data_IF_480151420647
#
_entry.id   IF_480151420647
#
_cell.length_a   1.000
_cell.length_b   1.000
_cell.length_c   1.000
_cell.angle_alpha   90.00
_cell.angle_beta   90.00
_cell.angle_gamma   90.00
#
_symmetry.space_group_name_H-M   'P 1'
#
loop_
_entity.id
_entity.type
_entity.pdbx_description
1 polymer ?
#
# COMPACT_ATOMS: atom_id res chain seq x y z
N UNK A 1 6.15 -5.23 23.36
CA UNK A 1 6.67 -4.21 24.22
C UNK A 1 6.06 -2.94 23.03
N UNK A 2 5.86 -1.72 23.20
CA UNK A 2 5.69 -0.87 21.89
C UNK A 2 6.14 0.03 21.68
N UNK A 3 7.56 0.19 22.75
CA UNK A 3 9.14 0.93 22.84
C UNK A 3 9.61 0.65 21.19
N UNK A 4 9.90 -0.44 20.83
CA UNK A 4 10.77 -0.55 19.79
C UNK A 4 9.91 -0.24 18.49
N UNK A 5 8.70 0.75 17.99
CA UNK A 5 7.93 0.59 16.97
C UNK A 5 8.60 2.29 16.52
N UNK A 6 8.27 2.98 18.43
CA UNK A 6 8.54 4.73 18.15
C UNK A 6 10.07 4.92 17.84
N UNK A 7 11.21 4.10 18.23
CA UNK A 7 12.49 4.16 18.31
C UNK A 7 13.02 3.97 16.70
N UNK A 8 11.98 3.52 15.77
CA UNK A 8 12.55 3.37 14.55
C UNK A 8 12.11 4.37 13.84
N UNK A 9 10.74 5.01 13.95
CA UNK A 9 10.36 6.17 13.29
C UNK A 9 10.95 7.07 13.67
N UNK A 10 11.33 7.45 14.77
CA UNK A 10 11.86 8.76 15.33
C UNK A 10 13.54 8.40 14.49
N UNK A 11 14.44 6.93 14.56
CA UNK A 11 15.53 7.02 14.08
C UNK A 11 15.66 7.46 12.92
N UNK A 12 14.68 7.03 11.95
CA UNK A 12 14.33 6.88 10.56
C UNK A 12 14.69 8.88 10.37
N UNK A 13 13.64 9.56 11.22
CA UNK A 13 13.78 10.76 10.94
C UNK A 13 15.16 12.00 11.69
N UNK A 14 15.32 11.09 12.63
CA UNK A 14 16.98 11.28 13.16
C UNK A 14 18.09 11.36 11.63
N UNK A 15 17.98 10.29 11.13
CA UNK A 15 18.81 9.94 10.04
C UNK A 15 18.63 11.22 8.76
N UNK A 16 17.71 11.41 8.75
CA UNK A 16 17.12 12.13 7.48
C UNK A 16 17.70 13.81 7.54
N UNK A 17 16.92 13.61 8.88
CA UNK A 17 17.56 15.38 9.60
C UNK A 17 18.89 15.30 9.29
N UNK A 18 19.75 14.72 10.05
CA UNK A 18 21.54 14.21 9.81
C UNK A 18 21.80 14.54 8.43
N UNK A 19 21.27 14.05 7.58
CA UNK A 19 21.48 14.23 6.35
C UNK A 19 21.64 15.38 5.41
N UNK A 20 20.10 16.31 5.57
CA UNK A 20 20.01 17.17 5.37
C UNK A 20 21.39 18.28 6.43
N UNK A 21 21.28 18.47 7.21
CA UNK A 21 22.16 18.99 7.88
C UNK A 21 23.53 18.86 7.49
N UNK A 22 24.24 17.95 7.34
CA UNK A 22 25.46 17.36 6.26
C UNK A 22 25.73 18.04 5.26
N UNK A 23 24.50 17.82 4.40
CA UNK A 23 24.01 18.38 3.33
C UNK A 23 25.08 20.22 2.88
N UNK A 24 23.75 20.62 4.38
CA UNK A 24 23.81 22.17 3.96
C UNK A 24 25.49 22.47 4.84
N UNK A 25 25.89 21.93 5.76
CA UNK A 25 27.15 21.78 5.83
C UNK A 25 28.28 22.09 5.26
N UNK A 26 28.16 21.10 4.13
CA UNK A 26 29.32 20.98 3.31
C UNK A 26 28.84 21.90 2.07
N UNK A 27 27.45 21.77 1.49
CA UNK A 27 27.21 22.95 0.65
C UNK A 27 27.40 24.39 1.22
N UNK A 28 27.07 24.88 2.01
CA UNK A 28 26.86 26.14 2.54
C UNK A 28 25.09 26.79 2.12
N UNK A 29 24.53 26.03 1.35
CA UNK A 29 23.25 26.06 0.68
C UNK A 29 22.20 25.42 1.71
N UNK A 30 21.36 26.50 2.32
CA UNK A 30 19.89 25.79 2.81
C UNK A 30 19.06 25.11 2.08
N UNK A 31 18.46 23.86 2.62
CA UNK A 31 17.29 23.16 2.26
C UNK A 31 16.55 24.12 1.83
N UNK A 32 15.79 24.20 1.30
CA UNK A 32 13.93 25.18 1.50
C UNK A 32 12.84 23.07 1.63
N UNK A 33 12.39 23.33 2.64
CA UNK A 33 11.69 22.17 3.29
C UNK A 33 10.43 22.00 2.60
N UNK A 34 9.73 23.14 1.80
CA UNK A 34 9.11 22.84 0.53
C UNK A 34 9.31 22.06 -0.87
N UNK A 35 9.92 22.48 -0.72
CA UNK A 35 10.97 22.12 -2.28
C UNK A 35 11.24 21.22 -1.92
N UNK A 36 12.05 20.38 -0.83
CA UNK A 36 11.92 18.75 -0.43
C UNK A 36 11.29 18.01 -0.20
N UNK A 37 9.90 18.64 0.61
CA UNK A 37 8.67 17.75 0.23
C UNK A 37 8.32 17.73 -1.12
N UNK A 38 8.29 18.41 -1.92
CA UNK A 38 7.76 18.18 -3.16
C UNK A 38 8.59 17.43 -3.98
N UNK A 39 9.94 17.20 -3.90
CA UNK A 39 10.84 16.16 -4.45
C UNK A 39 10.32 14.69 -3.65
N UNK A 40 10.02 14.88 -2.71
CA UNK A 40 9.91 12.98 -1.89
C UNK A 40 8.38 13.17 -2.17
N UNK A 41 7.71 13.51 -2.65
CA UNK A 41 5.95 13.38 -2.95
C UNK A 41 6.45 12.72 -4.42
N UNK A 42 7.04 13.57 -5.23
CA UNK A 42 7.85 13.56 -6.81
C UNK A 42 8.57 11.88 -7.07
N UNK A 43 9.41 11.50 -5.79
CA UNK A 43 10.17 10.41 -6.16
C UNK A 43 8.98 9.27 -5.68
N UNK A 44 8.61 9.74 -4.46
CA UNK A 44 7.60 8.27 -4.40
C UNK A 44 6.50 7.76 -5.19
N UNK A 45 5.81 9.23 -5.83
CA UNK A 45 4.37 9.01 -7.46
C UNK A 45 5.59 8.29 -8.00
N UNK A 46 6.38 8.85 -8.73
CA UNK A 46 7.39 8.66 -9.96
C UNK A 46 7.49 6.68 -9.60
N UNK A 47 8.12 6.40 -8.35
CA UNK A 47 8.20 4.88 -8.03
C UNK A 47 6.91 4.09 -8.11
N UNK A 48 5.89 4.98 -7.12
CA UNK A 48 4.29 4.13 -7.66
C UNK A 48 4.42 3.73 -8.76
N UNK A 49 4.45 4.49 -10.17
CA UNK A 49 4.23 4.81 -11.45
C UNK A 49 5.10 3.13 -12.04
N UNK A 50 6.31 3.72 -11.42
CA UNK A 50 7.29 2.20 -12.17
C UNK A 50 7.10 0.85 -11.52
N UNK A 51 6.53 0.65 -10.07
CA UNK A 51 5.79 -0.07 -9.87
C UNK A 51 4.46 -1.06 -10.87
N UNK A 52 4.00 0.11 -10.97
CA UNK A 52 2.43 -0.63 -11.94
C UNK A 52 3.17 -0.66 -13.45
N UNK A 53 4.10 -0.36 -13.82
CA UNK A 53 5.01 -0.66 -15.28
C UNK A 53 5.33 -2.18 -14.84
N UNK A 54 5.86 -2.75 -13.78
CA UNK A 54 6.38 -3.90 -13.43
C UNK A 54 5.01 -4.94 -14.05
N UNK A 55 4.10 -4.71 -13.18
CA UNK A 55 3.02 -5.79 -13.22
C UNK A 55 2.41 -5.34 -14.95
N UNK A 56 2.34 -4.65 -15.52
CA UNK A 56 1.95 -4.22 -16.86
C UNK A 56 3.28 -5.20 -17.82
N UNK A 57 4.22 -5.24 -17.59
CA UNK A 57 5.76 -6.10 -18.26
C UNK A 57 5.27 -7.24 -17.96
N UNK A 58 4.64 -7.78 -16.93
CA UNK A 58 4.56 -9.07 -16.63
C UNK A 58 3.06 -10.26 -17.57
N UNK A 59 2.34 -8.87 -17.44
CA UNK A 59 1.20 -9.39 -18.65
C UNK A 59 1.62 -9.02 -19.86
N UNK A 60 2.66 -8.67 -20.79
CA UNK A 60 2.72 -8.14 -22.03
C UNK A 60 4.05 -8.34 -22.41
N UNK A 61 4.87 -8.41 -21.66
CA UNK A 61 6.41 -8.82 -22.07
C UNK A 61 6.85 -10.04 -21.61
N UNK A 62 7.89 -10.92 -22.15
CA UNK A 62 8.55 -11.82 -21.86
C UNK A 62 9.10 -12.37 -20.55
N UNK A 63 8.98 -11.21 -19.32
CA UNK A 63 9.71 -11.77 -18.14
C UNK A 63 8.44 -12.25 -17.02
N UNK A 64 8.33 -13.39 -16.59
CA UNK A 64 6.89 -13.89 -16.42
C UNK A 64 7.86 -14.69 -14.98
N UNK A 65 8.82 -13.76 -14.18
CA UNK A 65 8.79 -14.07 -12.57
C UNK A 65 8.08 -13.24 -12.41
N UNK A 66 8.14 -14.25 -10.52
CA UNK A 66 7.45 -14.00 -9.83
C UNK A 66 7.70 -12.45 -9.13
N UNK A 67 8.41 -12.06 -9.46
CA UNK A 67 8.95 -10.87 -8.91
C UNK A 67 8.29 -9.40 -9.82
N UNK A 68 7.95 -9.61 -11.23
CA UNK A 68 7.01 -8.52 -11.55
C UNK A 68 5.82 -8.13 -11.12
N UNK A 69 5.05 -8.81 -10.84
CA UNK A 69 3.52 -8.74 -9.87
C UNK A 69 3.68 -7.89 -8.65
N UNK A 70 5.25 -9.18 -7.82
CA UNK A 70 5.04 -8.57 -6.62
C UNK A 70 5.45 -7.42 -6.28
N UNK A 71 6.10 -7.20 -7.72
CA UNK A 71 6.93 -5.79 -7.45
C UNK A 71 5.82 -4.36 -7.80
N UNK A 72 4.58 -5.26 -8.84
CA UNK A 72 3.33 -4.26 -9.03
C UNK A 72 2.35 -3.53 -7.80
N UNK A 73 2.46 -4.65 -6.41
CA UNK A 73 1.28 -4.49 -5.29
C UNK A 73 2.39 -3.84 -4.25
N UNK A 74 3.80 -3.61 -4.26
CA UNK A 74 4.46 -2.49 -3.88
C UNK A 74 3.99 -0.97 -4.66
N UNK A 75 3.36 -0.35 -4.95
CA UNK A 75 2.64 0.73 -5.56
C UNK A 75 2.03 1.69 -4.29
N UNK A 76 1.94 0.69 -3.28
CA UNK A 76 1.14 0.76 -2.11
C UNK A 76 1.91 1.41 -1.46
N UNK A 77 3.03 0.85 -1.04
CA UNK A 77 4.24 1.57 -0.08
C UNK A 77 4.32 3.15 -0.63
N UNK A 78 4.30 3.19 -2.09
CA UNK A 78 4.58 4.80 -2.36
C UNK A 78 3.41 5.47 -1.80
N UNK A 79 2.10 5.24 -2.25
CA UNK A 79 0.93 5.70 -2.02
C UNK A 79 0.73 5.94 -0.33
N UNK A 80 1.38 4.52 0.44
CA UNK A 80 1.12 5.44 1.69
C UNK A 80 2.17 6.58 2.45
N UNK A 81 3.72 6.44 1.70
CA UNK A 81 4.50 7.22 2.13
C UNK A 81 3.48 8.28 1.83
N UNK A 82 3.47 9.17 0.17
CA UNK A 82 2.54 10.07 0.04
C UNK A 82 1.30 10.48 0.76
N UNK A 83 0.95 10.03 1.45
CA UNK A 83 -0.65 9.84 1.95
C UNK A 83 -0.02 10.51 3.36
N UNK A 84 1.08 9.59 3.82
CA UNK A 84 1.54 10.12 5.39
C UNK A 84 1.93 11.65 5.47
N UNK A 85 2.74 12.29 4.22
CA UNK A 85 3.20 13.78 4.05
C UNK A 85 2.30 14.26 3.72
N UNK A 86 1.34 14.27 2.82
CA UNK A 86 0.27 15.03 2.31
C UNK A 86 -1.35 15.30 2.94
N UNK A 87 -1.83 13.82 3.43
CA UNK A 87 -3.06 13.90 4.01
C UNK A 87 -2.76 12.97 5.54
N UNK A 88 -2.14 13.61 6.59
CA UNK A 88 -2.17 13.21 7.99
C UNK A 88 -3.77 12.90 8.73
N UNK A 89 -3.98 12.36 9.29
CA UNK A 89 -5.24 12.02 10.12
C UNK A 89 -5.71 10.93 10.40
N UNK A 90 -7.09 10.56 10.97
CA UNK A 90 -7.35 9.33 10.79
C UNK A 90 -7.97 8.72 9.51
N UNK A 91 -7.72 7.21 9.68
CA UNK A 91 -8.05 6.35 8.72
C UNK A 91 -9.18 5.56 9.25
N UNK A 92 -10.12 5.13 8.42
CA UNK A 92 -11.07 3.56 8.80
C UNK A 92 -10.24 2.32 8.62
N UNK A 93 -9.25 1.82 9.50
CA UNK A 93 -8.40 0.83 8.75
C UNK A 93 -10.00 -1.02 9.32
N UNK A 94 -9.83 -1.73 8.15
CA UNK A 94 -10.56 -2.71 8.46
C UNK A 94 -9.42 -3.51 9.19
N UNK A 95 -10.37 -4.40 10.15
CA UNK A 95 -9.32 -5.15 11.29
C UNK A 95 -10.06 -6.72 11.43
N UNK A 96 -11.77 -6.67 10.93
CA UNK A 96 -12.23 -7.86 11.16
C UNK A 96 -12.22 -8.58 9.52
N UNK A 97 -11.96 -9.68 9.76
CA UNK A 97 -11.53 -10.47 8.58
C UNK A 97 -13.42 -11.12 8.35
N UNK A 98 -13.81 -11.29 7.17
CA UNK A 98 -15.13 -11.95 6.92
C UNK A 98 -14.66 -13.60 6.66
N UNK A 99 -14.57 -14.22 8.05
CA UNK A 99 -15.02 -15.85 8.06
C UNK A 99 -15.82 -16.14 7.55
N UNK A 100 -16.01 -16.56 6.42
CA UNK A 100 -17.31 -17.46 5.84
C UNK A 100 -16.63 -18.85 6.04
N UNK A 101 -17.50 -19.67 6.53
CA UNK A 101 -17.62 -20.90 6.83
C UNK A 101 -17.16 -21.85 5.39
N UNK A 102 -15.94 -22.78 5.61
CA UNK A 102 -15.50 -23.14 3.91
C UNK A 102 -16.46 -24.04 3.29
N UNK A 103 -17.10 -23.57 2.52
CA UNK A 103 -17.50 -24.95 1.71
C UNK A 103 -17.22 -26.23 1.52
N UNK A 104 -16.16 -26.02 1.60
CA UNK A 104 -14.80 -27.08 1.27
C UNK A 104 -13.66 -27.20 2.57
N UNK A 105 -13.56 -28.73 2.84
CA UNK A 105 -11.95 -29.02 3.63
C UNK A 105 -11.38 -29.85 3.05
N UNK A 106 -10.22 -29.72 3.04
CA UNK A 106 -9.52 -28.27 3.56
C UNK A 106 -9.81 -27.20 3.00
N UNK A 107 -9.94 -25.95 3.64
CA UNK A 107 -10.38 -24.54 2.72
C UNK A 107 -9.44 -24.22 1.71
N UNK A 108 -9.47 -23.19 0.72
CA UNK A 108 -8.40 -22.57 0.06
C UNK A 108 -7.45 -21.62 0.86
N UNK A 109 -7.62 -21.45 2.32
CA UNK A 109 -6.34 -20.58 2.75
C UNK A 109 -5.43 -22.00 3.11
N UNK A 110 -6.49 -22.94 3.87
CA UNK A 110 -5.29 -23.78 4.41
C UNK A 110 -4.37 -23.93 3.11
N UNK A 111 -5.19 -24.55 2.03
CA UNK A 111 -3.87 -24.93 1.15
C UNK A 111 -2.69 -23.78 0.65
N UNK A 112 -3.56 -22.34 0.52
CA UNK A 112 -2.34 -21.44 0.23
C UNK A 112 -1.39 -21.60 1.62
N UNK A 113 -1.81 -21.81 2.51
CA UNK A 113 -0.84 -21.85 4.37
C UNK A 113 -0.04 -23.20 3.82
N UNK A 114 -0.36 -24.03 3.29
CA UNK A 114 0.50 -24.96 3.53
C UNK A 114 1.67 -24.84 2.26
N UNK A 115 1.25 -24.40 1.64
CA UNK A 115 2.01 -24.04 0.50
C UNK A 115 3.08 -23.03 0.54
N UNK A 116 2.75 -21.76 1.46
CA UNK A 116 3.68 -20.80 2.07
C UNK A 116 4.61 -21.54 3.07
N UNK A 117 4.40 -22.28 3.47
CA UNK A 117 4.93 -22.90 4.64
C UNK A 117 6.12 -24.04 3.90
N UNK A 118 5.34 -24.56 3.42
CA UNK A 118 6.63 -25.60 2.15
C UNK A 118 7.72 -24.39 1.37
N UNK A 119 7.34 -23.44 0.91
CA UNK A 119 8.17 -22.66 0.27
C UNK A 119 9.26 -21.93 1.23
N UNK A 120 8.94 -21.44 2.56
CA UNK A 120 9.55 -21.17 3.23
C UNK A 120 10.57 -22.11 4.48
N UNK A 121 10.40 -23.12 4.46
CA UNK A 121 10.62 -24.17 5.73
C UNK A 121 11.38 -25.38 4.74
N UNK A 122 11.27 -25.49 3.55
CA UNK A 122 11.99 -26.49 2.68
C UNK A 122 12.36 -25.83 1.89
N UNK A 123 11.86 -25.23 0.85
CA UNK A 123 12.17 -24.56 -0.32
C UNK A 123 13.46 -23.66 -0.25
N UNK A 124 13.13 -23.19 0.44
CA UNK A 124 14.52 -21.73 0.86
C UNK A 124 15.39 -22.17 1.51
N UNK A 125 15.35 -23.33 2.83
CA UNK A 125 16.39 -24.02 3.45
C UNK A 125 17.40 -24.94 2.38
N UNK A 126 16.34 -25.54 1.38
CA UNK A 126 17.44 -26.31 0.09
C UNK A 126 17.79 -25.65 -1.02
N UNK A 127 17.64 -24.36 -1.06
CA UNK A 127 18.12 -23.71 -2.38
C UNK A 127 19.07 -22.38 -1.55
N UNK A 128 19.81 -21.86 -2.60
CA UNK A 128 20.55 -20.80 -2.47
C UNK A 128 20.79 -19.73 -3.44
N UNK A 129 21.15 -18.48 -3.42
CA UNK A 129 20.92 -17.76 -4.46
C UNK A 129 19.92 -16.64 -5.16
N UNK A 130 19.09 -16.56 -6.44
CA UNK A 130 17.90 -16.59 -6.78
C UNK A 130 17.04 -17.47 -6.45
N UNK A 131 17.60 -18.90 -6.18
CA UNK A 131 15.99 -19.52 -6.40
C UNK A 131 15.80 -19.42 -4.84
N UNK A 132 16.34 -19.00 -3.93
CA UNK A 132 15.80 -18.45 -2.24
C UNK A 132 15.12 -17.62 -2.33
N UNK A 133 15.64 -16.56 -2.96
CA UNK A 133 14.90 -14.77 -3.14
C UNK A 133 13.71 -15.35 -3.76
N UNK A 134 13.85 -15.74 -5.12
CA UNK A 134 12.38 -15.93 -5.54
C UNK A 134 11.07 -17.07 -4.67
N UNK A 135 11.58 -17.53 -3.91
CA UNK A 135 10.87 -18.65 -2.82
C UNK A 135 10.35 -17.56 -1.66
N UNK A 136 11.26 -16.76 -0.99
CA UNK A 136 10.60 -15.76 -0.23
C UNK A 136 9.82 -15.06 -0.88
N UNK A 137 10.03 -14.62 -2.68
CA UNK A 137 8.87 -13.40 -2.72
C UNK A 137 7.45 -14.29 -3.73
N UNK A 138 7.54 -15.56 -3.72
CA UNK A 138 6.67 -16.38 -3.87
C UNK A 138 5.34 -16.92 -2.46
N UNK A 139 6.21 -16.87 -1.55
CA UNK A 139 5.62 -16.84 -0.20
C UNK A 139 5.00 -15.45 0.02
N UNK A 140 5.84 -14.67 -0.10
CA UNK A 140 5.26 -13.35 0.34
C UNK A 140 4.10 -13.02 -0.57
N UNK A 141 3.92 -13.25 -2.22
CA UNK A 141 2.85 -13.16 -2.93
C UNK A 141 2.02 -13.67 -2.31
N UNK A 142 1.89 -14.92 -2.06
CA UNK A 142 0.73 -15.86 -1.76
C UNK A 142 -0.07 -15.57 0.07
N UNK A 143 0.90 -14.73 0.78
CA UNK A 143 0.30 -13.88 1.89
C UNK A 143 -0.24 -12.75 1.40
N UNK A 144 0.04 -11.90 0.85
CA UNK A 144 -0.53 -10.89 0.15
C UNK A 144 -2.39 -11.13 -0.15
N UNK A 145 -2.27 -12.59 -1.08
CA UNK A 145 -3.40 -13.14 -1.32
C UNK A 145 -4.69 -13.67 -0.43
N UNK A 146 -3.88 -14.45 0.59
CA UNK A 146 -4.73 -14.54 1.79
C UNK A 146 -4.76 -13.37 2.65
N UNK A 147 -4.18 -12.17 2.88
CA UNK A 147 -5.04 -11.20 3.62
C UNK A 147 -5.71 -10.56 2.68
N UNK A 148 -5.63 -10.09 1.40
CA UNK A 148 -7.07 -9.84 0.58
C UNK A 148 -8.30 -10.54 0.57
N UNK A 149 -7.91 -12.21 0.40
CA UNK A 149 -9.42 -12.82 0.67
C UNK A 149 -10.34 -12.22 2.12
N UNK A 150 -9.05 -12.15 3.23
CA UNK A 150 -9.51 -12.03 4.57
C UNK A 150 -10.42 -10.43 4.93
N UNK A 151 -9.50 -9.24 4.12
CA UNK A 151 -9.93 -8.05 4.03
C UNK A 151 -10.42 -7.28 3.26
N UNK A 152 -10.44 -7.86 1.60
CA UNK A 152 -10.16 -7.16 0.84
C UNK A 152 -11.78 -7.00 0.16
N UNK A 153 -12.78 -8.02 0.53
CA UNK A 153 -14.45 -7.62 0.64
C UNK A 153 -14.39 -6.91 0.97
N UNK A 154 -14.09 -6.84 2.36
CA UNK A 154 -14.59 -5.36 3.04
C UNK A 154 -14.21 -3.74 2.78
N UNK A 155 -13.05 -3.97 3.17
CA UNK A 155 -12.27 -2.87 2.44
C UNK A 155 -12.76 -2.26 1.21
N UNK A 156 -13.38 -2.56 -0.01
CA UNK A 156 -13.95 -2.89 -1.11
C UNK A 156 -15.59 -2.00 -1.10
N UNK A 157 -16.18 -2.94 0.18
CA UNK A 157 -17.37 -2.30 0.19
C UNK A 157 -17.46 -0.92 1.28
N UNK A 158 -16.44 -0.99 2.09
CA UNK A 158 -16.62 0.23 2.82
C UNK A 158 -15.73 1.72 1.65
N UNK A 159 -14.72 1.40 0.74
CA UNK A 159 -14.36 2.06 -0.03
C UNK A 159 -15.67 2.71 -1.23
N UNK A 160 -16.53 1.69 -1.37
CA UNK A 160 -17.72 2.19 -2.16
C UNK A 160 -18.90 2.84 -1.20
N UNK A 161 -19.05 2.58 -0.10
CA UNK A 161 -20.01 3.98 0.63
C UNK A 161 -18.90 4.97 0.74
N UNK A 162 -18.21 5.25 1.32
CA UNK A 162 -17.28 6.29 1.37
C UNK A 162 -17.45 6.88 -0.12
N UNK A 163 -17.09 6.71 -1.35
CA UNK A 163 -17.25 7.19 -2.13
C UNK A 163 -18.59 7.34 -2.83
N UNK A 164 -19.95 6.72 -2.72
CA UNK A 164 -21.34 7.06 -3.10
C UNK A 164 -21.46 7.97 -1.98
N UNK A 165 -21.00 8.84 -0.56
CA UNK A 165 -21.21 10.12 0.03
C UNK A 165 -20.23 11.12 -0.38
N UNK A 166 -19.07 11.04 -0.66
CA UNK A 166 -18.32 11.96 -1.31
C UNK A 166 -18.87 12.48 -3.04
N UNK A 167 -19.08 11.41 -3.57
CA UNK A 167 -19.83 11.77 -4.69
C UNK A 167 -21.21 12.52 -4.69
N UNK A 168 -22.19 12.40 -3.77
CA UNK A 168 -23.34 12.55 -3.25
C UNK A 168 -23.88 11.73 -4.35
N UNK A 169 -23.80 10.10 -4.23
CA UNK A 169 -24.38 9.51 -5.19
C UNK A 169 -25.54 8.42 -4.09
N UNK A 170 -27.27 8.33 -4.82
CA UNK A 170 -27.76 7.74 -3.92
C UNK A 170 -28.19 6.24 -4.64
N UNK A 171 -27.50 6.12 -5.88
CA UNK A 171 -28.11 4.99 -6.53
C UNK A 171 -27.30 3.86 -6.47
N UNK A 172 -27.67 2.65 -6.22
CA UNK A 172 -26.79 1.47 -5.69
C UNK A 172 -26.70 0.63 -7.57
N UNK A 173 -27.09 1.47 -8.52
CA UNK A 173 -26.83 0.92 -9.52
C UNK A 173 -25.42 1.22 -10.23
N UNK A 174 -24.92 2.05 -10.09
CA UNK A 174 -22.88 2.56 -9.99
C UNK A 174 -22.16 1.10 -9.48
N UNK A 175 -21.55 1.05 -10.49
CA UNK A 175 -19.68 0.19 -9.76
C UNK A 175 -19.26 0.89 -9.33
N UNK A 176 -18.16 0.37 -7.95
CA UNK A 176 -17.09 0.54 -7.65
C UNK A 176 -16.41 1.52 -8.42
N UNK A 177 -16.00 0.82 -9.49
CA UNK A 177 -14.48 1.55 -10.94
C UNK A 177 -15.40 2.50 -11.42
N UNK A 178 -16.88 2.60 -11.83
CA UNK A 178 -17.52 3.60 -12.03
C UNK A 178 -17.50 4.76 -11.56
N UNK A 179 -17.79 4.81 -9.96
CA UNK A 179 -17.25 6.25 -8.90
C UNK A 179 -15.54 6.29 -8.70
N UNK A 180 -14.46 5.01 -8.86
CA UNK A 180 -13.67 5.56 -8.85
C UNK A 180 -13.19 6.50 -10.31
N UNK A 181 -13.66 6.39 -11.42
CA UNK A 181 -13.39 7.12 -12.47
C UNK A 181 -14.25 8.48 -12.05
N UNK A 182 -15.48 8.53 -11.89
CA UNK A 182 -15.86 9.66 -11.80
C UNK A 182 -14.90 10.53 -10.47
N UNK A 183 -14.54 10.33 -9.38
CA UNK A 183 -13.78 10.44 -8.63
C UNK A 183 -12.45 11.16 -9.59
N UNK A 184 -11.70 10.44 -10.44
CA UNK A 184 -10.58 10.57 -11.11
C UNK A 184 -11.62 11.83 -12.10
N UNK A 185 -12.29 12.51 -12.66
CA UNK A 185 -12.69 12.99 -13.34
C UNK A 185 -13.00 14.76 -12.54
N UNK A 186 -13.35 14.34 -11.42
CA UNK A 186 -14.17 15.60 -10.45
C UNK A 186 -12.54 15.70 -10.02
N UNK A 187 -11.64 15.41 -10.00
CA UNK A 187 -10.56 15.60 -9.23
C UNK A 187 -9.70 16.00 -10.18
N UNK A 188 -9.63 16.10 -11.36
CA UNK A 188 -9.38 16.43 -13.14
C UNK A 188 -9.77 18.01 -12.83
N UNK A 189 -10.78 18.44 -13.05
CA UNK A 189 -12.00 19.03 -14.09
C UNK A 189 -11.58 20.91 -12.75
N UNK A 190 -12.36 19.80 -11.14
CA UNK A 190 -12.68 20.96 -10.32
C UNK A 190 -12.45 19.92 -8.67
N UNK A 191 -11.46 19.76 -8.23
CA UNK A 191 -11.31 19.31 -7.27
C UNK A 191 -11.71 19.75 -5.55
N UNK A 192 -11.93 21.33 -5.92
CA UNK A 192 -12.14 21.87 -4.76
C UNK A 192 -13.94 22.28 -4.51
N UNK A 193 -14.16 21.45 -5.72
CA UNK A 193 -15.82 21.14 -5.03
C UNK A 193 -16.57 20.43 -4.56
N UNK A 194 -15.13 19.37 -4.38
CA UNK A 194 -15.65 18.18 -3.30
C UNK A 194 -15.43 18.78 -1.92
N UNK A 195 -16.47 17.92 -1.10
CA UNK A 195 -15.91 18.03 -0.12
C UNK A 195 -14.32 17.38 0.66
N UNK A 196 -13.63 18.36 1.36
CA UNK A 196 -12.22 18.08 1.30
C UNK A 196 -12.10 16.75 2.04
N UNK A 197 -12.43 17.10 3.56
CA UNK A 197 -12.92 16.27 4.54
C UNK A 197 -13.11 14.99 4.11
N UNK A 198 -14.26 14.97 3.73
CA UNK A 198 -14.39 13.61 3.28
C UNK A 198 -13.59 12.97 1.83
N UNK A 199 -13.09 13.66 1.06
CA UNK A 199 -11.94 13.26 0.32
C UNK A 199 -10.75 13.29 0.82
N UNK A 200 -10.32 13.73 1.58
CA UNK A 200 -9.06 13.37 2.63
C UNK A 200 -9.41 11.98 3.47
N UNK A 201 -10.51 12.06 3.99
CA UNK A 201 -10.94 10.68 4.72
C UNK A 201 -10.68 9.42 3.71
N UNK A 202 -11.14 9.45 2.47
CA UNK A 202 -11.47 8.36 1.42
C UNK A 202 -10.16 8.07 1.13
N UNK A 203 -9.10 8.98 0.46
CA UNK A 203 -7.81 8.56 -0.09
C UNK A 203 -7.10 7.92 0.55
N UNK A 204 -6.79 8.30 2.32
CA UNK A 204 -6.31 8.15 3.74
C UNK A 204 -6.81 6.79 3.30
N UNK A 205 -8.07 6.26 3.79
CA UNK A 205 -8.80 5.07 4.34
C UNK A 205 -8.39 3.95 3.01
N UNK A 206 -8.96 4.24 1.91
CA UNK A 206 -8.13 3.59 0.56
C UNK A 206 -7.02 2.85 0.40
N UNK A 207 -5.82 3.90 1.07
CA UNK A 207 -4.13 3.31 0.94
C UNK A 207 -4.39 3.00 1.97
N UNK A 208 -4.40 3.10 2.88
CA UNK A 208 -4.06 2.16 4.51
C UNK A 208 -4.54 1.01 3.98
N UNK A 209 -6.25 0.56 3.83
CA UNK A 209 -6.64 -0.79 3.70
C UNK A 209 -5.56 -1.86 2.88
N UNK A 210 -5.23 -0.80 1.65
CA UNK A 210 -4.19 -1.13 0.17
C UNK A 210 -3.27 -1.85 0.95
N UNK A 211 -2.40 -0.67 1.74
CA UNK A 211 -1.10 -1.04 2.38
C UNK A 211 -1.34 -2.31 3.25
N UNK A 212 -1.88 -2.37 4.48
CA UNK A 212 -2.42 -3.38 5.74
C UNK A 212 -2.43 -4.82 4.26
N UNK A 213 -3.28 -4.81 3.32
CA UNK A 213 -3.26 -6.21 2.46
C UNK A 213 -2.11 -6.17 2.08
N UNK A 214 -1.46 -5.49 0.95
CA UNK A 214 0.00 -5.52 0.54
C UNK A 214 1.40 -5.70 1.47
N UNK A 215 1.84 -5.34 2.36
CA UNK A 215 2.77 -4.75 3.38
C UNK A 215 2.22 -4.60 4.27
N UNK A 216 1.98 -5.38 5.29
CA UNK A 216 1.14 -4.59 7.00
C UNK A 216 2.69 -4.59 7.72
N UNK A 217 4.00 -4.92 6.87
CA UNK A 217 5.20 -4.54 8.09
C UNK A 217 6.01 -3.46 7.22
N UNK A 218 5.14 -2.55 6.66
CA UNK A 218 5.95 -1.76 5.58
C UNK A 218 5.96 -0.06 6.64
N UNK A 219 7.35 0.31 7.25
CA UNK A 219 7.06 1.30 8.35
C UNK A 219 6.17 2.28 7.74
N UNK A 220 5.89 2.98 6.98
CA UNK A 220 4.92 3.77 6.71
C UNK A 220 3.56 3.55 7.22
N UNK A 221 2.93 2.52 7.14
CA UNK A 221 1.60 1.73 7.43
C UNK A 221 1.54 2.21 9.00
N UNK A 222 2.93 1.47 9.95
CA UNK A 222 2.54 1.53 11.00
C UNK A 222 2.55 3.14 11.64
N UNK A 223 3.15 4.25 10.85
CA UNK A 223 3.57 5.48 10.83
C UNK A 223 2.07 5.86 10.69
N UNK A 224 1.13 5.52 9.25
CA UNK A 224 -0.31 5.99 9.37
C UNK A 224 -1.12 5.86 10.53
N UNK A 225 -0.59 4.87 10.80
CA UNK A 225 -1.71 4.48 12.09
C UNK A 225 -1.27 5.34 13.28
N UNK A 226 -0.66 5.91 14.15
CA UNK A 226 -0.13 6.81 14.66
C UNK A 226 -0.62 8.24 14.26
N UNK A 227 -1.01 8.48 13.67
CA UNK A 227 -1.55 10.30 12.70
C UNK A 227 -3.03 9.80 13.36
#
# INVERSE_FOLDING_TARGET
PPRATLDRSSAAADVYKRQVCGYESVSGTKVDPERLLFWQVFGSFWWAVGCLSMAEHYRTGPDKTVERPAIGRRSSECQIDCVNLLIPGFADLVTNSRTEEPDQMPSSEELLKSVVDFLRGEVMSATEGRNRFLSRVAANSLDIVLREKQLGAIALENEYERLKMLLNEDSDQRSLNDLRWDLVHRLRDDYKALDQELLQFHLRSTVVNQIAIDQHKYPGFAEALQS
#
